data_IF_277352270146
#
_entry.id   IF_277352270146
#
_cell.length_a   1.000
_cell.length_b   1.000
_cell.length_c   1.000
_cell.angle_alpha   90.00
_cell.angle_beta   90.00
_cell.angle_gamma   90.00
#
_symmetry.space_group_name_H-M   'P 1'
#
loop_
_entity.id
_entity.type
_entity.pdbx_description
1 polymer ?
#
# COMPACT_ATOMS: atom_id res chain seq x y z
N UNK A 1 5.50 19.53 4.00
CA UNK A 1 4.48 19.48 4.18
C UNK A 1 3.08 19.85 3.61
N UNK A 2 2.72 19.26 2.88
CA UNK A 2 1.65 19.74 1.97
C UNK A 2 0.25 19.87 2.68
N UNK A 3 -0.18 21.30 2.72
CA UNK A 3 -1.47 21.68 3.87
C UNK A 3 -2.34 21.04 2.87
N UNK A 4 -3.05 20.28 3.38
CA UNK A 4 -4.49 19.96 3.02
C UNK A 4 -5.05 20.77 2.88
N UNK A 5 -5.94 21.04 1.37
CA UNK A 5 -6.88 22.35 1.38
C UNK A 5 -8.46 21.71 1.71
N UNK A 6 -8.44 22.81 2.52
CA UNK A 6 -9.97 21.88 2.96
C UNK A 6 -10.72 22.96 2.29
N UNK A 7 -12.00 22.93 1.03
CA UNK A 7 -13.11 23.31 0.97
C UNK A 7 -14.24 23.01 1.81
N UNK A 8 -14.84 24.36 2.18
CA UNK A 8 -16.16 24.42 2.71
C UNK A 8 -16.82 24.81 1.90
N UNK A 9 -18.11 24.28 1.51
CA UNK A 9 -18.87 24.98 0.43
C UNK A 9 -20.30 25.65 1.25
N UNK A 10 -20.97 26.32 1.65
CA UNK A 10 -22.17 27.03 2.03
C UNK A 10 -22.88 26.49 1.33
N UNK A 11 -23.98 25.36 1.31
CA UNK A 11 -25.15 24.80 0.98
C UNK A 11 -26.41 25.43 1.26
N UNK A 12 -27.39 26.62 1.06
CA UNK A 12 -28.52 26.95 0.93
C UNK A 12 -29.35 25.54 1.50
N UNK A 13 -30.11 25.49 2.78
CA UNK A 13 -30.59 24.22 3.11
C UNK A 13 -32.22 24.85 2.49
N UNK A 14 -32.58 24.48 1.02
CA UNK A 14 -34.19 24.31 1.15
C UNK A 14 -34.71 23.53 1.51
N UNK A 15 -35.61 23.78 2.36
CA UNK A 15 -37.00 23.10 2.78
C UNK A 15 -37.23 22.14 1.53
N UNK A 16 -37.20 21.99 0.76
CA UNK A 16 -37.91 21.24 -0.31
C UNK A 16 -38.06 19.50 -0.32
N UNK A 17 -36.54 19.18 0.04
CA UNK A 17 -36.37 17.82 -0.22
C UNK A 17 -35.73 17.01 1.20
N UNK A 18 -36.40 15.92 1.68
CA UNK A 18 -35.90 15.45 2.96
C UNK A 18 -34.69 14.97 2.49
N UNK A 19 -33.30 16.05 2.10
CA UNK A 19 -32.05 15.24 2.57
C UNK A 19 -31.63 14.90 3.87
N UNK A 20 -31.75 14.14 3.65
CA UNK A 20 -31.03 13.21 5.65
C UNK A 20 -29.59 13.21 4.76
N UNK A 21 -29.18 14.06 5.85
CA UNK A 21 -27.49 14.03 5.88
C UNK A 21 -26.72 12.87 6.33
N UNK A 22 -26.54 11.94 5.07
CA UNK A 22 -25.91 10.63 6.28
C UNK A 22 -24.57 11.23 6.32
N UNK A 23 -24.19 11.51 7.14
CA UNK A 23 -23.03 11.54 8.20
C UNK A 23 -22.38 10.42 7.77
N UNK A 24 -20.61 10.40 6.36
CA UNK A 24 -20.20 9.76 6.21
C UNK A 24 -19.88 9.35 7.20
N UNK A 25 -19.19 8.19 7.94
CA UNK A 25 -17.81 8.29 9.07
C UNK A 25 -16.76 8.51 7.82
N UNK A 26 -15.93 9.21 7.70
CA UNK A 26 -14.95 9.71 7.40
C UNK A 26 -13.86 9.49 8.23
N UNK A 27 -12.61 8.67 7.50
CA UNK A 27 -12.23 7.75 8.35
C UNK A 27 -10.91 9.00 8.31
N UNK A 28 -10.06 9.17 9.78
CA UNK A 28 -9.47 10.33 9.91
C UNK A 28 -7.91 10.10 8.84
N UNK A 29 -7.73 11.20 8.13
CA UNK A 29 -6.49 11.15 7.01
C UNK A 29 -5.19 9.99 7.35
N UNK A 30 -5.00 10.58 9.15
CA UNK A 30 -3.97 10.00 10.12
C UNK A 30 -4.13 8.47 9.86
N UNK A 31 -5.23 8.03 10.15
CA UNK A 31 -5.66 6.35 10.39
C UNK A 31 -5.09 5.84 8.68
N UNK A 32 -6.06 6.47 7.80
CA UNK A 32 -5.99 5.54 6.30
C UNK A 32 -4.64 5.62 5.99
N UNK A 33 -3.67 6.81 6.36
CA UNK A 33 -2.31 6.77 5.65
C UNK A 33 -1.35 5.59 6.64
N UNK A 34 -1.48 5.68 8.32
CA UNK A 34 -1.08 4.58 8.99
C UNK A 34 -1.25 3.00 8.49
N UNK A 35 -2.36 2.97 8.15
CA UNK A 35 -2.91 1.68 7.57
C UNK A 35 -2.41 1.58 6.39
N UNK A 36 -2.21 2.53 5.29
CA UNK A 36 -1.71 1.94 4.31
C UNK A 36 0.13 1.69 4.29
N UNK A 37 0.82 2.49 5.29
CA UNK A 37 1.84 2.64 5.54
C UNK A 37 2.31 1.40 6.40
N UNK A 38 1.20 0.84 7.13
CA UNK A 38 1.89 -0.46 7.54
C UNK A 38 1.69 -1.80 6.60
N UNK A 39 0.73 -1.35 6.02
CA UNK A 39 0.43 -2.57 4.82
C UNK A 39 1.22 -3.29 3.85
N UNK A 40 2.02 -1.50 3.15
CA UNK A 40 3.23 -1.69 2.52
C UNK A 40 4.49 -2.52 2.96
N UNK A 41 4.73 -1.47 4.29
CA UNK A 41 5.48 -2.62 5.09
C UNK A 41 5.71 -4.04 5.16
N UNK A 42 4.30 -4.51 5.25
CA UNK A 42 4.06 -6.02 5.21
C UNK A 42 4.11 -7.09 3.91
N UNK A 43 3.74 -6.06 3.03
CA UNK A 43 3.73 -6.29 1.53
C UNK A 43 5.26 -6.67 1.31
N UNK A 44 5.98 -5.65 1.56
CA UNK A 44 7.48 -5.52 1.23
C UNK A 44 8.38 -7.06 1.94
N UNK A 45 8.17 -6.79 3.45
CA UNK A 45 8.94 -7.63 4.07
C UNK A 45 8.69 -9.56 3.52
N UNK A 46 6.87 -9.79 3.21
CA UNK A 46 6.50 -10.92 3.34
C UNK A 46 6.76 -10.92 1.41
N UNK A 47 7.32 -10.21 0.55
CA UNK A 47 7.66 -10.86 -0.95
C UNK A 47 8.93 -11.03 -0.77
N UNK A 48 9.98 -10.30 -0.05
CA UNK A 48 10.66 -10.35 0.12
C UNK A 48 11.66 -11.96 0.67
N UNK A 49 10.88 -11.64 1.91
CA UNK A 49 11.26 -13.17 2.49
C UNK A 49 10.96 -14.29 1.55
N UNK A 50 9.40 -14.19 0.72
CA UNK A 50 9.00 -15.40 -0.73
C UNK A 50 9.86 -15.65 -1.54
N UNK A 51 10.38 -14.23 -2.09
CA UNK A 51 12.13 -14.15 -3.26
C UNK A 51 13.28 -15.01 -2.63
N UNK A 52 13.16 -14.75 -1.47
CA UNK A 52 14.47 -15.42 -0.64
C UNK A 52 14.33 -17.25 -0.92
N UNK A 53 13.24 -17.44 -0.19
CA UNK A 53 12.78 -18.65 -0.05
C UNK A 53 12.88 -19.16 -1.35
N UNK A 54 12.47 -18.51 -2.53
CA UNK A 54 12.10 -19.38 -3.97
C UNK A 54 13.14 -19.49 -4.30
N UNK A 55 14.43 -18.29 -4.16
CA UNK A 55 15.73 -18.34 -4.90
C UNK A 55 16.63 -19.56 -3.90
N UNK A 56 16.32 -20.01 -2.47
CA UNK A 56 16.71 -20.81 -1.74
C UNK A 56 16.56 -22.38 -2.25
N UNK A 57 15.17 -22.64 -2.40
CA UNK A 57 14.53 -23.48 -3.78
C UNK A 57 15.09 -23.67 -4.56
N UNK A 58 15.33 -22.82 -5.71
CA UNK A 58 15.71 -22.72 -6.96
C UNK A 58 17.39 -23.51 -7.05
N UNK A 59 18.15 -22.73 -5.47
CA UNK A 59 19.57 -23.55 -5.77
C UNK A 59 19.72 -24.99 -5.26
N UNK A 60 18.69 -25.64 -4.00
CA UNK A 60 18.01 -26.65 -3.91
C UNK A 60 17.75 -27.86 -4.84
N UNK A 61 17.41 -27.18 -6.52
CA UNK A 61 16.61 -27.47 -7.29
C UNK A 61 17.52 -28.01 -8.35
N UNK A 62 18.84 -26.93 -8.17
CA UNK A 62 19.94 -26.63 -9.20
C UNK A 62 19.35 -26.12 -10.76
N UNK A 63 18.40 -24.91 -10.42
CA UNK A 63 17.83 -24.83 -11.79
C UNK A 63 18.28 -23.19 -11.69
N UNK A 64 19.13 -22.87 -12.63
CA UNK A 64 19.73 -21.82 -12.77
C UNK A 64 18.91 -20.75 -13.69
N UNK A 65 18.15 -21.00 -14.43
CA UNK A 65 17.09 -20.31 -15.26
C UNK A 65 16.67 -19.02 -14.08
N UNK A 66 15.76 -20.51 -13.53
CA UNK A 66 14.94 -19.69 -12.19
C UNK A 66 16.03 -19.39 -11.44
N UNK A 67 16.73 -19.28 -10.30
CA UNK A 67 17.39 -18.76 -9.73
C UNK A 67 18.03 -17.19 -10.78
N UNK A 68 18.19 -17.11 -11.37
CA UNK A 68 18.83 -16.23 -12.53
C UNK A 68 17.54 -14.88 -12.85
N UNK A 69 16.68 -15.28 -12.62
CA UNK A 69 15.16 -14.77 -12.59
C UNK A 69 14.84 -13.94 -11.71
N UNK A 70 15.01 -14.79 -10.68
CA UNK A 70 14.46 -14.34 -9.19
C UNK A 70 15.59 -13.70 -8.51
N UNK A 71 16.81 -13.60 -9.11
CA UNK A 71 17.83 -12.72 -8.77
C UNK A 71 17.86 -11.33 -9.23
N UNK A 72 17.27 -11.34 -10.54
CA UNK A 72 17.21 -10.23 -10.80
C UNK A 72 15.48 -9.26 -10.26
N UNK A 73 14.71 -10.06 -9.68
CA UNK A 73 13.88 -9.63 -9.06
C UNK A 73 13.96 -9.34 -7.39
N UNK A 74 14.96 -9.94 -7.25
CA UNK A 74 15.11 -9.69 -5.67
C UNK A 74 16.15 -8.20 -5.89
N UNK A 75 16.98 -7.76 -6.62
CA UNK A 75 17.91 -7.14 -6.94
C UNK A 75 16.98 -5.64 -6.51
N UNK A 76 16.10 -5.54 -7.20
CA UNK A 76 14.76 -3.99 -7.02
C UNK A 76 14.59 -4.03 -5.61
N UNK A 77 14.72 -4.66 -4.55
CA UNK A 77 14.55 -4.70 -2.96
C UNK A 77 15.65 -4.38 -2.35
N UNK A 78 16.66 -4.09 -3.11
CA UNK A 78 18.69 -3.89 -2.51
C UNK A 78 19.01 -2.83 -2.25
N UNK A 79 18.03 -2.17 -3.55
CA UNK A 79 18.29 -0.63 -3.81
C UNK A 79 19.18 0.39 -3.16
N UNK A 80 18.92 0.41 -1.52
CA UNK A 80 18.95 1.14 -0.45
C UNK A 80 20.30 0.91 0.40
N UNK A 81 20.84 -0.44 0.19
CA UNK A 81 21.74 -0.62 1.09
C UNK A 81 23.09 -0.09 0.13
#
# INVERSE_FOLDING_TARGET
MKKHKLSYQLKKFDKSEQLVLKAKREIPFEIRLASQLVLDDLCFSWNKARLEENINQSIDENNKEAFESLSKTFNSYIWES
#
